data_IF_178050344892
#
_entry.id   IF_178050344892
#
_cell.length_a   1.000
_cell.length_b   1.000
_cell.length_c   1.000
_cell.angle_alpha   90.00
_cell.angle_beta   90.00
_cell.angle_gamma   90.00
#
_symmetry.space_group_name_H-M   'P 1'
#
loop_
_entity.id
_entity.type
_entity.pdbx_description
1 polymer ?
#
# COMPACT_ATOMS: atom_id res chain seq x y z
N UNK A 1 -25.81 12.14 -6.65
CA UNK A 1 -24.11 12.10 -5.64
C UNK A 1 -24.10 11.35 -4.96
N UNK A 2 -25.12 10.81 -4.10
CA UNK A 2 -24.76 9.98 -3.59
C UNK A 2 -23.94 8.47 -3.59
N UNK A 3 -24.04 7.91 -4.86
CA UNK A 3 -23.63 6.93 -5.06
C UNK A 3 -21.99 7.09 -5.84
N UNK A 4 -22.02 8.47 -6.18
CA UNK A 4 -20.49 8.21 -6.47
C UNK A 4 -19.70 8.59 -4.99
N UNK A 5 -20.17 9.07 -3.90
CA UNK A 5 -19.71 9.16 -2.82
C UNK A 5 -19.55 8.23 -1.84
N UNK A 6 -20.22 6.94 -2.58
CA UNK A 6 -20.40 5.54 -1.52
C UNK A 6 -19.40 4.76 -2.19
N UNK A 7 -19.03 4.73 -3.72
CA UNK A 7 -18.13 3.78 -4.74
C UNK A 7 -16.66 4.72 -3.82
N UNK A 8 -16.23 6.08 -3.74
CA UNK A 8 -14.83 6.40 -3.49
C UNK A 8 -14.45 6.52 -2.29
N UNK A 9 -15.32 7.04 -1.36
CA UNK A 9 -15.12 6.66 0.07
C UNK A 9 -15.19 4.71 0.97
N UNK A 10 -16.08 4.32 0.31
CA UNK A 10 -16.18 3.11 0.86
C UNK A 10 -15.67 1.98 0.03
N UNK A 11 -16.01 2.03 -1.12
CA UNK A 11 -15.91 0.62 -2.54
C UNK A 11 -14.33 0.27 -2.18
N UNK A 12 -14.11 2.08 -3.08
CA UNK A 12 -12.71 2.04 -3.75
C UNK A 12 -11.65 1.60 -2.18
N UNK A 13 -11.56 2.49 -1.16
CA UNK A 13 -10.40 1.75 -0.18
C UNK A 13 -10.60 0.48 0.38
N UNK A 14 -11.91 -0.13 0.32
CA UNK A 14 -12.00 -1.62 0.81
C UNK A 14 -11.92 -2.82 -0.47
N UNK A 15 -11.81 -2.25 -1.69
CA UNK A 15 -10.98 -3.11 -2.56
C UNK A 15 -9.49 -2.65 -2.86
N UNK A 16 -9.04 -1.47 -2.72
CA UNK A 16 -7.36 -1.15 -2.29
C UNK A 16 -6.95 -1.98 -1.44
N UNK A 17 -8.00 -1.86 -0.04
CA UNK A 17 -7.20 -2.84 1.49
C UNK A 17 -6.91 -4.70 0.56
N UNK A 18 -8.46 -4.73 0.28
CA UNK A 18 -8.11 -6.11 -0.08
C UNK A 18 -7.45 -6.80 -1.12
N UNK A 19 -6.72 -5.94 -1.79
CA UNK A 19 -6.00 -5.89 -3.43
C UNK A 19 -3.99 -5.95 -2.62
N UNK A 20 -4.30 -4.79 -1.48
CA UNK A 20 -3.21 -4.64 -0.74
C UNK A 20 -2.22 -6.17 -0.20
N UNK A 21 -3.62 -6.69 0.81
CA UNK A 21 -3.47 -7.89 1.81
C UNK A 21 -3.04 -8.71 0.89
N UNK A 22 -4.05 -8.87 -0.28
CA UNK A 22 -3.76 -10.37 -1.52
C UNK A 22 -2.24 -9.95 -1.79
N UNK A 23 -1.78 -8.88 -2.26
CA UNK A 23 -0.46 -9.03 -2.73
C UNK A 23 0.78 -9.27 -1.81
N UNK A 24 0.47 -8.12 -0.44
CA UNK A 24 1.33 -8.81 0.68
C UNK A 24 1.56 -10.28 0.88
N UNK A 25 0.16 -11.23 1.07
CA UNK A 25 0.35 -12.25 1.50
C UNK A 25 1.26 -13.13 0.58
N UNK A 26 0.86 -12.77 -0.88
CA UNK A 26 1.36 -13.57 -2.50
C UNK A 26 3.08 -13.31 -2.38
N UNK A 27 3.71 -11.62 -1.72
CA UNK A 27 4.62 -11.61 -1.66
C UNK A 27 5.50 -12.24 -0.61
N UNK A 28 4.77 -12.42 0.61
CA UNK A 28 5.31 -12.76 2.18
C UNK A 28 5.19 -14.37 1.98
N UNK A 29 4.46 -15.20 1.59
CA UNK A 29 3.87 -16.34 1.29
C UNK A 29 4.40 -17.05 0.47
N UNK A 30 3.47 -16.55 -0.39
CA UNK A 30 3.64 -16.97 -1.59
C UNK A 30 4.44 -17.28 -3.10
N UNK A 31 5.75 -16.34 -2.15
CA UNK A 31 6.91 -16.39 -2.88
C UNK A 31 6.77 -15.85 -4.46
N UNK A 32 5.77 -14.80 -4.68
CA UNK A 32 5.34 -14.21 -6.17
C UNK A 32 6.46 -12.62 -5.91
N UNK A 33 7.12 -13.10 -5.97
CA UNK A 33 8.52 -12.13 -5.54
C UNK A 33 8.30 -11.01 -6.77
N UNK A 34 8.10 -11.58 -8.26
CA UNK A 34 7.68 -10.45 -9.10
C UNK A 34 7.09 -9.32 -8.89
N UNK A 35 5.74 -9.58 -7.82
CA UNK A 35 4.89 -8.38 -8.04
C UNK A 35 5.59 -7.10 -6.85
N UNK A 36 6.95 -7.22 -6.76
CA UNK A 36 7.55 -6.16 -6.24
C UNK A 36 7.77 -5.37 -7.41
N UNK A 37 7.84 -5.70 -8.93
CA UNK A 37 8.21 -5.10 -9.64
C UNK A 37 7.13 -4.11 -10.38
N UNK A 38 5.48 -4.30 -10.05
CA UNK A 38 4.31 -3.56 -9.96
C UNK A 38 4.32 -2.06 -9.28
N UNK A 39 4.28 -1.32 -10.42
CA UNK A 39 3.49 0.02 -9.84
C UNK A 39 4.86 0.76 -9.63
N UNK A 40 6.08 0.29 -10.05
CA UNK A 40 7.99 0.76 -10.17
C UNK A 40 8.14 0.91 -11.65
N UNK A 41 7.93 2.25 -11.92
CA UNK A 41 8.34 2.40 -13.51
C UNK A 41 10.08 1.80 -13.71
N UNK A 42 10.09 1.44 -14.53
CA UNK A 42 11.58 0.75 -14.81
C UNK A 42 12.26 0.12 -13.22
N UNK A 43 11.81 -0.83 -12.98
CA UNK A 43 12.41 -1.74 -11.83
C UNK A 43 13.75 -2.31 -11.54
N UNK A 44 14.54 -1.91 -10.93
CA UNK A 44 16.10 -2.38 -11.06
C UNK A 44 15.90 -3.65 -10.30
N UNK A 45 17.52 -4.26 -11.11
CA UNK A 45 17.40 -5.53 -10.81
C UNK A 45 17.99 -5.80 -9.60
N UNK A 46 17.59 -6.84 -8.84
CA UNK A 46 17.46 -7.33 -7.62
C UNK A 46 16.15 -6.76 -6.63
N UNK A 47 15.04 -6.14 -6.80
CA UNK A 47 14.69 -5.46 -6.23
C UNK A 47 13.48 -6.59 -5.00
N UNK A 48 13.60 -8.05 -6.12
CA UNK A 48 12.56 -9.05 -5.61
C UNK A 48 13.41 -9.34 -4.10
N UNK A 49 14.28 -9.48 -3.66
CA UNK A 49 15.50 -9.17 -2.61
C UNK A 49 14.60 -8.24 -1.47
N UNK A 50 14.15 -7.00 -1.68
CA UNK A 50 13.19 -6.59 -0.85
C UNK A 50 11.43 -6.97 -0.74
N UNK A 51 11.34 -8.08 -1.31
CA UNK A 51 9.86 -8.57 -1.59
C UNK A 51 9.16 -8.72 -0.31
N UNK A 52 10.08 -9.11 0.97
CA UNK A 52 9.43 -8.99 2.23
C UNK A 52 8.85 -7.56 2.83
N UNK A 53 10.29 -6.37 2.36
CA UNK A 53 9.53 -4.86 2.66
C UNK A 53 8.52 -4.70 1.84
N UNK A 54 8.23 -5.02 0.68
CA UNK A 54 6.69 -4.43 -0.31
C UNK A 54 5.83 -5.12 0.56
N UNK A 55 5.93 -6.36 1.02
CA UNK A 55 4.82 -7.25 1.83
C UNK A 55 4.21 -6.15 2.88
N UNK A 56 5.20 -6.30 3.67
CA UNK A 56 4.87 -4.74 5.13
C UNK A 56 4.36 -3.39 4.79
N UNK A 57 5.18 -3.02 3.58
CA UNK A 57 4.68 -1.77 3.23
C UNK A 57 3.38 -2.33 2.88
N UNK A 58 2.28 -2.78 1.96
CA UNK A 58 1.21 -3.55 1.60
C UNK A 58 0.16 -3.89 2.95
N UNK A 59 0.69 -4.12 3.97
CA UNK A 59 0.31 -5.04 5.07
C UNK A 59 -0.03 -3.42 5.84
N UNK A 60 0.99 -2.68 6.05
CA UNK A 60 0.66 -1.35 6.64
C UNK A 60 -0.41 -0.95 6.19
N UNK A 61 -0.36 -0.43 4.58
CA UNK A 61 -1.00 0.73 3.75
C UNK A 61 -2.63 -0.08 4.24
N UNK A 62 -2.96 -1.42 4.05
CA UNK A 62 -4.27 -2.11 3.78
C UNK A 62 -4.81 -1.71 5.40
N UNK A 63 -3.91 -1.67 6.26
CA UNK A 63 -4.66 -1.75 7.66
C UNK A 63 -4.89 -0.45 8.10
N UNK A 64 -4.24 0.83 7.32
CA UNK A 64 -4.70 2.12 7.43
C UNK A 64 -6.14 2.70 6.64
N UNK A 65 -6.12 2.01 5.49
CA UNK A 65 -7.25 1.65 4.62
C UNK A 65 -8.88 1.29 5.41
N UNK A 66 -8.24 0.09 5.96
CA UNK A 66 -9.42 -0.77 7.15
C UNK A 66 -9.43 0.11 8.11
N UNK A 67 -8.53 0.75 8.99
CA UNK A 67 -8.90 1.57 10.18
C UNK A 67 -9.75 2.90 10.05
N UNK A 68 -9.27 3.40 8.90
CA UNK A 68 -9.57 4.81 8.03
C UNK A 68 -11.71 4.30 7.56
N UNK A 69 -11.83 2.61 7.08
CA UNK A 69 -13.01 2.60 6.64
C UNK A 69 -13.99 2.10 8.15
N UNK A 70 -13.11 1.78 9.23
CA UNK A 70 -14.25 1.11 10.69
C UNK A 70 -14.08 2.57 11.06
N UNK A 71 -12.96 3.58 11.33
CA UNK A 71 -13.29 5.03 12.12
C UNK A 71 -14.65 6.17 11.05
N UNK A 72 -14.32 5.74 9.98
CA UNK A 72 -15.86 6.49 8.72
C UNK A 72 -16.94 5.70 9.45
N UNK A 73 -17.35 4.66 9.30
CA UNK A 73 -18.35 3.67 9.96
C UNK A 73 -18.81 4.05 11.54
N UNK A 74 -17.94 4.44 12.47
CA UNK A 74 -17.81 4.91 13.50
C UNK A 74 -18.22 5.55 14.02
N UNK A 75 -17.67 6.77 13.33
CA UNK A 75 -17.52 8.22 13.78
C UNK A 75 -17.92 8.93 12.73
N UNK A 76 -18.74 8.89 11.53
CA UNK A 76 -18.69 9.85 10.06
C UNK A 76 -18.67 11.59 10.40
N UNK A 77 -18.69 11.94 11.34
CA UNK A 77 -18.86 13.05 11.33
C UNK A 77 -17.44 13.85 11.33
N UNK A 78 -16.32 13.12 11.63
CA UNK A 78 -14.69 13.45 11.25
C UNK A 78 -14.49 12.58 10.11
N UNK A 79 -15.16 12.77 8.89
CA UNK A 79 -14.61 11.84 7.51
C UNK A 79 -13.55 12.88 6.83
N UNK A 80 -13.25 14.56 7.01
CA UNK A 80 -12.54 14.78 6.90
C UNK A 80 -11.21 14.66 7.55
N UNK A 81 -10.82 14.25 8.63
CA UNK A 81 -9.61 14.10 9.33
C UNK A 81 -9.15 12.71 9.20
N UNK A 82 -9.94 11.88 8.70
CA UNK A 82 -9.73 10.56 7.74
C UNK A 82 -9.25 10.39 6.69
N UNK A 83 -9.60 11.65 5.49
CA UNK A 83 -9.16 11.59 4.15
C UNK A 83 -7.34 11.89 4.37
N UNK A 84 -7.14 12.61 5.25
CA UNK A 84 -5.94 13.00 5.91
C UNK A 84 -5.02 11.80 6.47
N UNK A 85 -5.89 10.78 6.70
CA UNK A 85 -5.02 9.59 7.68
C UNK A 85 -4.74 8.65 6.43
N UNK A 86 -5.78 8.42 5.64
CA UNK A 86 -5.19 7.38 4.32
C UNK A 86 -4.33 8.04 3.21
N UNK A 87 -4.36 9.62 3.27
CA UNK A 87 -3.04 10.04 2.47
C UNK A 87 -1.81 9.93 3.25
N UNK A 88 -1.48 9.88 4.69
CA UNK A 88 -0.12 9.71 5.51
C UNK A 88 0.09 8.39 4.79
N UNK A 89 -1.32 7.29 4.40
CA UNK A 89 -0.63 5.97 4.71
C UNK A 89 -0.03 5.69 2.84
N UNK A 90 -0.36 6.72 1.91
CA UNK A 90 0.14 6.93 0.99
C UNK A 90 2.04 7.09 0.94
N UNK A 91 2.11 8.26 2.07
CA UNK A 91 3.29 8.70 2.24
C UNK A 91 4.13 7.84 2.40
N UNK A 92 3.86 6.82 3.52
CA UNK A 92 4.27 6.00 4.03
C UNK A 92 5.02 4.80 2.96
N UNK A 93 3.90 3.96 2.43
CA UNK A 93 4.08 3.85 1.13
C UNK A 93 5.13 3.65 0.10
N UNK A 94 5.12 5.16 -0.23
CA UNK A 94 6.27 5.52 -1.10
C UNK A 94 7.36 6.28 -0.50
N UNK A 95 7.46 6.05 0.96
CA UNK A 95 8.80 5.73 1.36
C UNK A 95 9.46 4.73 2.03
N UNK A 96 8.52 3.57 1.85
CA UNK A 96 8.83 2.53 1.63
C UNK A 96 9.86 2.11 0.28
N UNK A 97 9.21 2.28 -0.77
CA UNK A 97 9.19 1.74 -2.16
C UNK A 97 10.79 3.16 -1.93
N UNK A 98 11.16 4.11 -1.91
CA UNK A 98 12.03 5.31 -1.97
C UNK A 98 13.50 4.54 -1.10
N UNK A 99 13.14 3.99 0.12
CA UNK A 99 13.74 3.15 0.74
C UNK A 99 14.61 2.14 0.09
N UNK A 100 13.78 1.35 -0.73
CA UNK A 100 13.80 0.16 -1.24
C UNK A 100 15.22 0.21 -2.42
N UNK A 101 14.61 1.25 -3.05
CA UNK A 101 15.52 1.75 -4.23
C UNK A 101 16.56 2.53 -3.71
N UNK A 102 16.66 2.97 -2.98
CA UNK A 102 18.30 4.08 -2.33
C UNK A 102 18.94 2.45 -1.82
N UNK A 103 18.39 1.46 -1.34
CA UNK A 103 19.39 0.53 -0.41
C UNK A 103 19.78 -0.18 -2.16
N UNK A 104 18.93 -0.45 -2.92
CA UNK A 104 20.04 -1.08 -4.21
C UNK A 104 20.67 -0.39 -5.04
N UNK A 105 20.93 0.96 -5.20
CA UNK A 105 21.35 1.84 -5.77
C UNK A 105 23.39 1.98 -4.77
N UNK A 106 22.95 1.92 -3.55
CA UNK A 106 24.29 1.82 -2.83
C UNK A 106 24.96 0.18 -2.68
N UNK A 107 24.20 -1.16 -3.66
CA UNK A 107 24.81 -2.33 -3.99
C UNK A 107 25.68 -1.89 -5.44
N UNK A 108 27.19 -2.08 -5.20
CA UNK A 108 27.95 -2.23 -6.68
C UNK A 108 27.14 -2.91 -7.74
N UNK A 109 26.85 -2.96 -8.72
CA UNK A 109 26.23 -4.02 -10.20
C UNK A 109 27.32 -5.03 -9.70
N UNK A 110 26.74 -6.11 -9.73
CA UNK A 110 27.44 -7.59 -9.57
C UNK A 110 27.61 -8.24 -11.56
#
# INVERSE_FOLDING_TARGET
MYIATLLFYFAVPAAMAAFLLWRAYQMGTGKRVELTRQWIVRPPEGIEGCARLFAWSDLLFAASLLLALGLLLCLPHYAAAWIALMALGGFVHQGFTGYALARLRKKPPR
#
